data_IF_992467943521
#
_entry.id   IF_992467943521
#
_cell.length_a   1.000
_cell.length_b   1.000
_cell.length_c   1.000
_cell.angle_alpha   90.00
_cell.angle_beta   90.00
_cell.angle_gamma   90.00
#
_symmetry.space_group_name_H-M   'P 1'
#
loop_
_entity.id
_entity.type
_entity.pdbx_description
1 polymer ?
#
# COMPACT_ATOMS: atom_id res chain seq x y z
N UNK A 1 -31.68 36.39 -3.65
CA UNK A 1 -33.12 36.81 -2.94
C UNK A 1 -34.12 35.71 -2.89
N UNK A 2 -34.50 35.09 -1.60
CA UNK A 2 -35.41 33.82 -1.49
C UNK A 2 -35.38 33.31 -1.74
N UNK A 3 -35.40 32.17 -0.55
CA UNK A 3 -36.15 31.81 0.64
C UNK A 3 -35.07 30.80 1.44
N UNK A 4 -35.04 30.60 2.49
CA UNK A 4 -34.74 29.97 3.60
C UNK A 4 -36.13 29.50 4.12
N UNK A 5 -36.03 28.78 4.87
CA UNK A 5 -36.90 27.97 6.06
C UNK A 5 -37.16 26.83 6.08
N UNK A 6 -36.75 26.21 6.86
CA UNK A 6 -37.79 25.23 8.17
C UNK A 6 -38.11 23.05 7.92
N UNK A 7 -37.14 22.91 8.78
CA UNK A 7 -38.14 22.02 9.09
C UNK A 7 -37.48 21.44 10.38
N UNK A 8 -37.64 22.22 11.90
CA UNK A 8 -37.42 21.63 12.72
C UNK A 8 -38.51 20.76 13.27
N UNK A 9 -38.33 19.77 14.57
CA UNK A 9 -39.29 19.21 15.28
C UNK A 9 -40.03 17.79 14.67
N UNK A 10 -39.19 16.62 15.30
CA UNK A 10 -40.33 15.32 15.70
C UNK A 10 -39.93 14.56 16.89
N UNK A 11 -39.98 14.99 17.85
CA UNK A 11 -38.86 13.89 19.31
C UNK A 11 -40.64 13.54 19.88
N UNK A 12 -40.47 12.09 19.01
CA UNK A 12 -41.71 11.43 20.08
C UNK A 12 -41.70 10.49 20.96
N UNK A 13 -42.04 11.41 22.18
CA UNK A 13 -41.34 10.30 23.55
C UNK A 13 -42.81 9.46 23.74
N UNK A 14 -42.30 8.29 23.71
CA UNK A 14 -43.33 7.28 23.92
C UNK A 14 -43.48 7.09 26.17
N UNK A 15 -44.47 7.45 26.14
CA UNK A 15 -44.48 7.30 27.75
C UNK A 15 -45.29 5.98 27.84
N UNK A 16 -44.78 4.28 28.28
CA UNK A 16 -45.51 3.52 28.68
C UNK A 16 -46.01 3.86 29.89
N UNK A 17 -47.47 3.72 30.33
CA UNK A 17 -47.93 3.17 31.36
C UNK A 17 -48.03 2.04 31.83
N UNK A 18 -47.90 1.64 32.90
CA UNK A 18 -47.81 0.06 33.83
C UNK A 18 -49.25 -0.20 34.37
N UNK A 19 -49.88 -0.78 33.61
CA UNK A 19 -51.25 -1.43 34.28
C UNK A 19 -50.81 -2.58 35.01
N UNK A 20 -50.83 -2.87 36.50
CA UNK A 20 -50.80 -3.67 37.27
C UNK A 20 -52.35 -4.62 37.28
N UNK A 21 -52.53 -5.32 36.67
CA UNK A 21 -53.81 -6.71 37.41
C UNK A 21 -53.16 -8.31 37.68
N UNK A 22 -53.38 -8.39 38.95
CA UNK A 22 -53.31 -9.62 39.18
C UNK A 22 -54.29 -10.74 39.56
N UNK A 23 -53.84 -11.51 39.50
CA UNK A 23 -54.25 -12.95 39.87
C UNK A 23 -54.44 -13.69 39.20
N UNK A 24 -54.11 -15.34 39.27
CA UNK A 24 -54.34 -16.42 39.43
C UNK A 24 -53.94 -17.53 38.70
N UNK A 25 -52.67 -18.64 39.61
CA UNK A 25 -52.68 -19.74 40.15
C UNK A 25 -52.72 -20.97 38.37
N UNK A 26 -51.23 -21.83 38.74
CA UNK A 26 -51.33 -22.73 38.15
C UNK A 26 -49.75 -23.09 37.37
N UNK A 27 -49.31 -24.26 38.39
CA UNK A 27 -47.84 -24.53 37.87
C UNK A 27 -47.47 -25.60 36.49
N UNK A 28 -46.71 -24.85 36.14
CA UNK A 28 -45.95 -25.84 34.79
C UNK A 28 -44.36 -25.63 35.08
N UNK A 29 -43.77 -26.55 35.52
CA UNK A 29 -42.27 -25.77 35.78
C UNK A 29 -41.68 -26.06 34.19
N UNK A 30 -41.52 -24.84 33.51
CA UNK A 30 -40.84 -24.79 32.57
C UNK A 30 -39.42 -24.78 32.92
N UNK A 31 -38.23 -25.20 32.76
CA UNK A 31 -37.15 -24.43 32.64
C UNK A 31 -36.73 -23.72 32.04
N UNK A 32 -36.96 -22.45 32.42
CA UNK A 32 -35.72 -21.43 31.63
C UNK A 32 -34.69 -21.35 31.71
N UNK A 33 -33.92 -21.97 30.71
CA UNK A 33 -32.76 -21.84 30.22
C UNK A 33 -32.42 -20.65 30.06
N UNK A 34 -31.58 -19.95 31.26
CA UNK A 34 -31.03 -18.50 31.06
C UNK A 34 -30.31 -18.39 29.82
N UNK A 35 -30.32 -17.17 29.19
CA UNK A 35 -29.61 -16.89 27.70
C UNK A 35 -28.34 -16.94 28.20
N UNK A 36 -27.67 -17.74 27.45
CA UNK A 36 -26.01 -18.09 27.29
C UNK A 36 -25.38 -16.50 26.96
N UNK A 37 -25.46 -15.57 28.28
CA UNK A 37 -24.49 -14.24 27.66
C UNK A 37 -23.12 -15.03 27.09
N UNK A 38 -23.12 -15.31 26.00
CA UNK A 38 -21.67 -15.14 25.48
C UNK A 38 -20.53 -13.85 25.53
N UNK A 39 -19.81 -13.98 26.55
CA UNK A 39 -18.85 -12.55 26.62
C UNK A 39 -18.51 -11.94 25.53
N UNK A 40 -18.06 -10.79 25.30
CA UNK A 40 -17.73 -9.97 24.20
C UNK A 40 -16.07 -10.46 23.82
N UNK A 41 -16.72 -10.55 22.39
CA UNK A 41 -14.97 -11.12 21.68
C UNK A 41 -13.67 -10.34 22.37
N UNK A 42 -12.99 -10.82 22.79
CA UNK A 42 -11.87 -10.32 22.89
C UNK A 42 -10.89 -9.48 22.15
N UNK A 43 -10.51 -8.35 22.69
CA UNK A 43 -9.76 -7.39 21.90
C UNK A 43 -8.51 -7.65 21.17
N UNK A 44 -8.33 -7.55 19.16
CA UNK A 44 -6.95 -7.88 19.09
C UNK A 44 -6.03 -8.05 19.92
N UNK A 45 -4.82 -8.94 19.18
CA UNK A 45 -3.93 -8.39 20.12
C UNK A 45 -3.08 -7.77 19.23
N UNK A 46 -2.37 -6.93 19.86
CA UNK A 46 -1.27 -6.00 19.10
C UNK A 46 0.39 -6.13 20.19
N UNK A 47 1.31 -6.11 19.74
CA UNK A 47 2.61 -5.92 20.00
C UNK A 47 3.28 -4.95 19.43
N UNK A 48 4.43 -4.04 20.13
CA UNK A 48 5.40 -3.18 18.99
C UNK A 48 6.56 -4.27 19.10
N UNK A 49 6.76 -3.85 17.38
CA UNK A 49 8.10 -4.96 16.86
C UNK A 49 9.40 -4.73 17.61
N UNK A 50 9.83 -6.18 17.90
CA UNK A 50 10.93 -6.66 18.81
C UNK A 50 11.63 -6.66 17.51
N UNK A 51 12.55 -5.98 17.43
CA UNK A 51 14.24 -6.29 16.42
C UNK A 51 15.33 -6.75 17.05
N UNK A 52 16.02 -7.38 15.98
CA UNK A 52 17.65 -8.03 16.37
C UNK A 52 18.16 -7.79 14.89
N UNK A 53 19.57 -7.81 15.64
CA UNK A 53 20.84 -7.55 14.23
C UNK A 53 20.87 -8.74 13.18
N UNK A 54 20.54 -8.53 12.23
CA UNK A 54 21.32 -9.54 10.82
C UNK A 54 22.30 -9.70 10.62
N UNK A 55 23.18 -10.55 10.23
CA UNK A 55 24.03 -10.64 8.99
C UNK A 55 24.38 -9.37 7.69
N UNK A 56 23.07 -8.54 7.83
CA UNK A 56 23.30 -7.83 6.49
C UNK A 56 23.96 -6.55 7.27
N UNK A 57 24.71 -5.94 6.76
CA UNK A 57 24.26 -4.32 7.41
C UNK A 57 23.41 -3.58 7.75
N UNK A 58 23.70 -2.81 8.69
CA UNK A 58 22.61 -1.59 8.76
C UNK A 58 21.31 -2.34 8.98
N UNK A 59 21.03 -3.54 8.73
CA UNK A 59 19.47 -4.05 8.52
C UNK A 59 19.34 -4.81 10.17
N UNK A 60 17.90 -4.83 10.39
CA UNK A 60 17.12 -5.23 11.63
C UNK A 60 16.25 -6.48 10.82
N UNK A 61 16.04 -7.31 11.63
CA UNK A 61 14.82 -8.36 12.13
C UNK A 61 14.03 -7.99 12.55
N UNK A 62 13.05 -7.97 12.32
CA UNK A 62 12.12 -7.27 13.58
C UNK A 62 10.64 -8.18 13.25
N UNK A 63 9.92 -8.36 14.43
CA UNK A 63 8.66 -9.43 14.78
C UNK A 63 7.66 -9.14 15.73
N UNK A 64 6.92 -8.69 15.31
CA UNK A 64 5.65 -8.32 16.02
C UNK A 64 4.10 -8.96 15.73
N UNK A 65 2.94 -8.65 16.55
CA UNK A 65 2.11 -9.24 16.58
C UNK A 65 0.67 -7.93 16.42
N UNK A 66 0.20 -8.19 15.10
CA UNK A 66 -1.30 -7.43 14.85
C UNK A 66 -2.45 -8.06 14.48
N UNK A 67 -3.52 -7.19 14.69
CA UNK A 67 -4.38 -8.14 14.61
C UNK A 67 -4.64 -9.42 15.19
N UNK A 68 -3.96 -10.17 16.04
CA UNK A 68 -3.73 -11.19 16.63
C UNK A 68 -2.67 -12.32 15.47
N UNK A 69 -2.24 -11.31 14.12
CA UNK A 69 -1.30 -12.54 13.17
C UNK A 69 0.26 -11.79 13.69
N UNK A 70 0.86 -12.99 13.60
CA UNK A 70 2.50 -12.59 13.51
C UNK A 70 2.83 -12.00 12.44
N UNK A 71 3.81 -11.36 12.56
CA UNK A 71 4.40 -10.17 11.12
C UNK A 71 5.47 -9.80 11.63
N UNK A 72 6.10 -9.76 10.64
CA UNK A 72 7.73 -9.61 10.32
C UNK A 72 7.89 -9.22 9.30
N UNK A 73 9.14 -8.06 9.52
CA UNK A 73 10.03 -7.26 8.58
C UNK A 73 11.62 -7.07 8.42
N UNK A 74 12.32 -6.80 7.79
CA UNK A 74 13.23 -6.12 7.52
C UNK A 74 13.93 -4.78 7.33
N UNK A 75 14.16 -3.69 8.16
CA UNK A 75 14.33 -2.58 8.49
C UNK A 75 15.89 -2.66 8.01
N UNK A 76 16.40 -1.54 6.96
CA UNK A 76 17.22 -0.78 6.85
C UNK A 76 17.45 0.31 7.06
N UNK A 77 18.76 0.65 8.11
CA UNK A 77 18.64 2.36 8.51
C UNK A 77 20.31 2.70 8.26
N UNK A 78 20.23 3.61 7.40
CA UNK A 78 21.54 3.97 6.95
C UNK A 78 21.97 4.50 8.14
N UNK A 79 23.62 4.18 8.13
CA UNK A 79 24.78 5.34 8.58
C UNK A 79 24.53 7.02 9.14
N UNK A 80 24.42 7.68 10.06
CA UNK A 80 24.47 8.79 9.79
C UNK A 80 23.41 9.28 9.44
N UNK A 81 22.26 8.69 9.96
CA UNK A 81 20.74 9.33 9.76
C UNK A 81 20.45 9.99 10.78
N UNK A 82 20.09 10.97 10.88
CA UNK A 82 19.97 11.99 12.30
C UNK A 82 18.27 11.31 12.42
N UNK A 83 18.35 10.86 13.91
CA UNK A 83 17.10 10.67 14.32
C UNK A 83 16.63 11.61 15.75
N UNK A 84 17.18 12.69 15.54
CA UNK A 84 16.67 13.19 16.62
C UNK A 84 16.24 14.69 16.30
N UNK A 85 16.37 14.77 14.84
CA UNK A 85 15.84 16.13 14.34
C UNK A 85 15.50 15.71 13.56
N UNK A 86 15.46 14.80 12.64
CA UNK A 86 15.46 13.98 11.75
C UNK A 86 14.14 14.05 10.91
N UNK A 87 13.85 13.96 9.67
CA UNK A 87 12.76 13.47 9.07
C UNK A 87 13.41 13.48 7.84
N UNK A 88 13.98 11.83 7.82
CA UNK A 88 14.23 11.17 7.34
C UNK A 88 12.92 10.60 6.47
N UNK A 89 13.03 10.25 5.16
CA UNK A 89 11.60 9.31 4.17
C UNK A 89 11.98 8.23 4.82
N UNK A 90 10.70 7.85 4.77
CA UNK A 90 10.33 6.08 4.59
C UNK A 90 10.07 5.56 3.62
N UNK A 91 10.49 4.48 3.17
CA UNK A 91 10.35 3.74 1.99
C UNK A 91 9.50 2.30 2.49
N UNK A 92 8.84 2.08 1.87
CA UNK A 92 8.27 0.49 2.10
C UNK A 92 8.78 -0.11 0.84
N UNK A 93 8.99 -1.35 0.16
CA UNK A 93 9.49 -2.15 -0.52
C UNK A 93 8.89 -3.29 -0.51
N UNK A 94 8.07 -3.88 -1.12
CA UNK A 94 7.02 -4.70 -0.95
C UNK A 94 6.93 -5.54 -1.98
N UNK A 95 7.34 -7.44 -1.60
CA UNK A 95 7.49 -8.48 -2.62
C UNK A 95 6.56 -8.90 -3.20
N UNK A 96 6.89 -9.63 -4.41
CA UNK A 96 6.00 -9.75 -4.70
C UNK A 96 5.02 -11.27 -4.82
N UNK A 97 3.95 -12.08 -5.45
CA UNK A 97 3.48 -12.73 -4.57
C UNK A 97 4.41 -14.31 -4.78
N UNK A 98 4.08 -15.04 -4.00
CA UNK A 98 5.25 -16.15 -3.83
C UNK A 98 6.73 -15.99 -3.05
N UNK A 99 7.16 -14.16 -3.09
CA UNK A 99 8.11 -13.74 -2.59
C UNK A 99 8.35 -13.74 -1.47
N UNK A 100 9.50 -13.17 -1.02
CA UNK A 100 9.88 -13.03 0.59
C UNK A 100 10.43 -11.80 0.86
N UNK A 101 10.73 -10.89 2.26
CA UNK A 101 10.76 -9.70 2.51
C UNK A 101 12.59 -9.92 2.37
N UNK A 102 12.77 -10.61 2.87
CA UNK A 102 14.00 -11.18 2.55
C UNK A 102 14.90 -11.19 1.13
N UNK A 103 14.72 -11.90 0.26
CA UNK A 103 14.53 -11.84 -0.92
C UNK A 103 14.64 -10.50 -1.55
N UNK A 104 13.45 -9.41 -1.50
CA UNK A 104 12.71 -8.10 -1.74
C UNK A 104 13.91 -7.42 -1.34
N UNK A 105 15.19 -7.51 -0.09
CA UNK A 105 15.90 -6.98 0.30
C UNK A 105 16.93 -6.97 -0.07
N UNK A 106 17.08 -8.13 -0.72
CA UNK A 106 18.62 -8.78 -1.60
C UNK A 106 18.62 -7.81 -3.25
N UNK A 107 17.43 -8.12 -3.95
CA UNK A 107 17.66 -7.65 -5.18
C UNK A 107 17.29 -6.06 -5.83
N UNK A 108 16.69 -4.87 -4.68
CA UNK A 108 15.79 -4.26 -5.16
C UNK A 108 16.59 -3.00 -5.43
N UNK A 109 17.97 -3.14 -4.46
CA UNK A 109 19.00 -2.24 -4.97
C UNK A 109 19.06 -1.13 -3.78
N UNK A 110 17.96 -0.52 -3.25
CA UNK A 110 17.54 0.51 -2.27
C UNK A 110 18.94 0.85 -1.85
N UNK A 111 19.48 0.22 -0.25
CA UNK A 111 20.26 0.29 0.39
C UNK A 111 21.14 1.10 0.24
N UNK A 112 22.07 1.40 -1.09
CA UNK A 112 22.93 2.21 -1.99
C UNK A 112 22.50 3.13 -1.68
N UNK A 113 21.42 3.57 -2.81
CA UNK A 113 20.57 4.77 -2.52
C UNK A 113 20.17 5.32 -1.42
N UNK A 114 19.44 4.85 -0.36
CA UNK A 114 19.44 5.24 1.18
C UNK A 114 20.64 5.23 1.78
N UNK A 115 21.82 4.97 1.61
CA UNK A 115 22.74 5.14 2.29
C UNK A 115 23.52 6.80 1.91
N UNK A 116 23.04 7.02 0.83
CA UNK A 116 23.54 8.74 0.47
C UNK A 116 22.42 9.29 0.21
N UNK A 117 21.40 9.07 0.04
CA UNK A 117 19.82 9.77 0.24
C UNK A 117 19.28 9.67 1.60
N UNK A 118 19.87 9.33 2.52
CA UNK A 118 19.38 9.22 3.82
C UNK A 118 18.10 9.03 4.22
N UNK A 119 17.23 8.06 3.89
CA UNK A 119 16.18 7.51 4.27
C UNK A 119 16.68 6.20 4.21
N UNK A 120 15.23 5.71 5.30
CA UNK A 120 14.48 4.24 5.99
C UNK A 120 14.32 3.35 5.30
N UNK A 121 14.08 2.40 5.05
CA UNK A 121 13.69 0.92 3.82
C UNK A 121 12.96 0.21 4.67
N UNK A 122 12.04 0.14 4.83
CA UNK A 122 11.26 -1.34 5.43
C UNK A 122 10.83 -2.21 4.04
N UNK A 123 10.93 -3.56 4.24
CA UNK A 123 10.66 -4.43 3.67
C UNK A 123 10.17 -5.49 4.57
N UNK A 124 8.66 -5.22 4.22
CA UNK A 124 7.92 -6.05 5.52
C UNK A 124 7.30 -7.21 4.58
N UNK A 125 6.97 -8.31 5.40
CA UNK A 125 6.70 -9.71 5.00
C UNK A 125 4.93 -9.59 5.20
N UNK A 126 4.57 -10.09 3.63
CA UNK A 126 3.21 -10.58 3.54
C UNK A 126 2.63 -11.41 4.36
N UNK A 127 1.76 -12.12 4.36
CA UNK A 127 0.79 -13.05 5.12
C UNK A 127 0.71 -14.48 4.15
N UNK A 128 0.34 -15.69 4.21
CA UNK A 128 0.23 -16.74 3.66
C UNK A 128 -1.18 -16.83 3.49
N UNK A 129 -1.36 -16.43 2.08
CA UNK A 129 -3.20 -16.97 1.28
C UNK A 129 -3.56 -18.23 2.14
N UNK A 130 -4.12 -18.20 2.97
CA UNK A 130 -5.09 -19.68 2.64
C UNK A 130 -5.36 -20.63 1.75
N UNK A 131 -5.73 -20.27 0.89
CA UNK A 131 -6.00 -20.86 -0.36
C UNK A 131 -5.31 -21.49 -1.18
N UNK A 132 -4.15 -20.95 -0.85
CA UNK A 132 -2.88 -21.19 -2.15
C UNK A 132 -1.72 -21.54 -1.35
N UNK A 133 -1.31 -21.39 0.00
CA UNK A 133 -0.41 -21.88 0.38
C UNK A 133 0.58 -20.62 0.69
N UNK A 134 0.58 -19.62 -0.17
CA UNK A 134 1.64 -18.99 -0.76
C UNK A 134 1.88 -17.48 0.17
N UNK A 135 2.89 -16.76 0.43
CA UNK A 135 3.11 -15.57 0.42
C UNK A 135 2.46 -14.38 -0.15
N UNK A 136 1.62 -13.06 0.18
CA UNK A 136 0.71 -12.35 -0.42
C UNK A 136 0.71 -11.20 0.15
N UNK A 137 0.22 -9.86 -0.80
CA UNK A 137 -0.30 -8.87 0.14
C UNK A 137 -1.90 -8.69 -0.57
N UNK A 138 -2.71 -8.46 0.96
CA UNK A 138 -4.48 -8.26 0.65
C UNK A 138 -4.81 -7.36 -0.43
N UNK A 139 -4.99 -7.60 -2.07
CA UNK A 139 -5.33 -6.69 -2.33
C UNK A 139 -6.92 -6.77 -3.93
N UNK A 140 -7.34 -7.90 -3.41
CA UNK A 140 -8.45 -8.13 -3.88
C UNK A 140 -8.17 -8.88 -4.85
N UNK A 141 -8.77 -8.77 -6.13
CA UNK A 141 -8.36 -9.83 -7.52
C UNK A 141 -8.33 -11.56 -7.12
N UNK A 142 -6.95 -11.87 -7.43
CA UNK A 142 -6.45 -13.82 -6.82
C UNK A 142 -6.39 -13.43 -5.50
N UNK A 143 -6.36 -12.50 -4.85
CA UNK A 143 -6.29 -12.37 -3.33
C UNK A 143 -7.54 -12.59 -2.72
N UNK A 144 -8.54 -12.64 -2.89
CA UNK A 144 -9.99 -12.26 -3.12
C UNK A 144 -10.33 -13.06 -1.31
N UNK A 145 -9.45 -14.56 -1.01
CA UNK A 145 -9.84 -15.33 -0.11
C UNK A 145 -9.21 -15.02 1.17
N UNK A 146 -8.23 -13.82 1.12
CA UNK A 146 -7.49 -13.01 2.10
C UNK A 146 -8.29 -12.42 3.29
N UNK A 147 -8.13 -12.45 4.49
CA UNK A 147 -8.48 -12.28 5.71
C UNK A 147 -7.92 -10.87 6.07
N UNK A 148 -6.63 -11.05 5.81
CA UNK A 148 -5.67 -9.95 6.34
C UNK A 148 -5.74 -8.50 5.82
N UNK A 149 -6.34 -7.70 7.23
CA UNK A 149 -5.82 -6.40 6.91
C UNK A 149 -4.51 -5.69 6.57
N UNK A 150 -3.68 -5.92 5.40
CA UNK A 150 -2.21 -4.89 5.44
C UNK A 150 -2.56 -3.62 5.06
N UNK A 151 -3.33 -3.01 4.90
CA UNK A 151 -3.34 -1.23 5.16
C UNK A 151 -3.21 -1.14 6.55
N UNK A 152 -3.78 -1.67 7.67
CA UNK A 152 -3.43 -1.87 9.39
C UNK A 152 -2.80 -1.88 9.21
N UNK A 153 -1.68 -2.81 9.04
CA UNK A 153 -0.44 -3.43 9.08
C UNK A 153 0.56 -2.43 8.66
N UNK A 154 0.50 -2.15 7.71
CA UNK A 154 1.92 -1.01 6.87
C UNK A 154 1.24 0.62 8.02
N UNK A 155 0.20 0.50 7.63
CA UNK A 155 -0.42 1.79 8.45
C UNK A 155 0.57 1.71 10.04
N UNK A 156 0.56 0.60 10.63
CA UNK A 156 1.07 0.50 11.92
C UNK A 156 2.63 0.95 11.97
N UNK A 157 3.24 0.14 10.99
CA UNK A 157 4.62 0.45 10.61
C UNK A 157 5.07 1.95 10.76
N UNK A 158 4.15 2.69 10.06
CA UNK A 158 4.71 4.34 9.90
C UNK A 158 4.78 5.01 11.29
N UNK A 159 3.70 4.02 11.95
CA UNK A 159 3.42 4.86 13.54
C UNK A 159 4.26 4.61 14.35
N UNK A 160 5.06 3.07 14.27
CA UNK A 160 6.56 2.84 14.53
C UNK A 160 7.56 3.10 14.47
N UNK A 161 7.80 3.07 13.02
CA UNK A 161 8.95 3.95 12.89
C UNK A 161 9.03 5.50 12.68
N UNK A 162 8.02 5.92 12.69
CA UNK A 162 7.83 7.41 13.47
C UNK A 162 8.34 7.33 14.86
N UNK A 163 8.00 7.02 16.27
CA UNK A 163 8.26 6.13 17.16
C UNK A 163 9.89 6.10 17.67
N UNK A 164 10.31 5.25 16.81
CA UNK A 164 11.53 4.42 17.19
C UNK A 164 12.39 5.40 16.20
N UNK A 165 12.24 6.08 15.14
CA UNK A 165 13.46 6.74 14.26
C UNK A 165 13.01 8.01 13.82
N UNK A 166 11.83 8.64 14.27
CA UNK A 166 11.50 10.29 13.67
C UNK A 166 11.40 10.33 12.56
N UNK A 167 11.18 10.00 11.71
CA UNK A 167 10.66 9.71 10.58
C UNK A 167 9.97 11.23 9.75
N UNK A 168 10.17 11.68 8.68
CA UNK A 168 9.39 12.47 8.34
C UNK A 168 7.80 11.88 7.95
N UNK A 169 6.85 12.31 8.76
CA UNK A 169 5.58 11.56 8.36
C UNK A 169 4.78 12.10 7.09
N UNK A 170 4.99 13.38 6.24
CA UNK A 170 4.53 13.80 5.31
C UNK A 170 5.46 13.24 3.90
N UNK A 171 6.53 12.21 4.50
CA UNK A 171 7.49 11.55 3.23
C UNK A 171 7.65 10.11 3.17
N UNK A 172 6.79 9.60 3.38
CA UNK A 172 5.80 7.76 3.42
C UNK A 172 5.42 7.57 1.96
N UNK A 173 6.49 6.52 1.12
CA UNK A 173 6.51 6.34 0.09
C UNK A 173 6.32 4.57 0.16
N UNK A 174 5.82 4.41 -1.08
CA UNK A 174 5.24 2.33 -1.04
C UNK A 174 5.92 1.88 -2.36
N UNK A 175 6.44 1.62 -2.46
CA UNK A 175 6.82 0.54 -3.72
C UNK A 175 7.15 -0.77 -3.88
N UNK A 176 6.78 -1.55 -5.06
CA UNK A 176 6.90 -3.04 -5.30
C UNK A 176 7.04 -3.64 -6.41
N UNK A 177 7.21 -5.06 -6.54
CA UNK A 177 6.99 -5.72 -7.47
C UNK A 177 5.52 -6.56 -7.77
N UNK A 178 5.26 -6.89 -8.77
CA UNK A 178 3.89 -7.62 -9.21
C UNK A 178 2.93 -6.89 -7.58
N UNK A 179 2.49 -8.06 -7.20
CA UNK A 179 1.88 -8.02 -5.97
C UNK A 179 1.78 -7.09 -5.26
N UNK A 180 3.20 -6.67 -4.79
CA UNK A 180 3.64 -5.50 -4.33
C UNK A 180 3.49 -3.89 -4.67
N UNK A 181 3.42 -4.03 -5.94
CA UNK A 181 3.11 -2.94 -7.02
C UNK A 181 1.38 -2.78 -6.67
N UNK A 182 0.76 -3.95 -6.81
CA UNK A 182 -0.49 -3.72 -6.45
C UNK A 182 -0.91 -3.49 -5.47
N UNK A 183 -0.16 -3.32 -4.13
CA UNK A 183 -0.06 -3.57 -2.49
C UNK A 183 -0.16 -1.43 -2.71
N UNK A 184 1.19 -1.41 -3.49
CA UNK A 184 1.25 0.10 -3.52
C UNK A 184 0.20 1.27 -3.87
N UNK A 185 -0.37 0.43 -4.90
CA UNK A 185 -1.66 1.16 -5.55
C UNK A 185 -3.15 0.83 -4.20
N UNK A 186 -3.12 -0.54 -3.59
CA UNK A 186 -4.29 0.04 -3.00
C UNK A 186 -3.79 0.94 -1.45
N UNK A 187 -2.70 1.00 -1.13
CA UNK A 187 -2.43 2.29 -0.41
C UNK A 187 -2.54 3.28 -0.84
N UNK A 188 -2.41 3.53 -2.19
CA UNK A 188 -2.44 4.75 -2.56
C UNK A 188 -3.89 5.07 -2.80
N UNK A 189 -4.95 4.13 -2.72
CA UNK A 189 -6.28 4.27 -2.51
C UNK A 189 -6.80 4.60 -1.35
N UNK A 190 -6.22 3.50 0.01
CA UNK A 190 -6.96 3.66 1.26
C UNK A 190 -5.96 3.94 2.37
N UNK A 191 -4.87 4.30 1.89
CA UNK A 191 -4.14 4.98 3.15
C UNK A 191 -3.53 6.08 2.42
N UNK A 192 -3.75 6.98 1.69
CA UNK A 192 -3.53 8.07 1.08
C UNK A 192 -2.81 9.19 2.11
N UNK A 193 -4.10 9.81 3.04
CA UNK A 193 -3.36 10.48 4.21
C UNK A 193 -2.31 10.35 5.23
N UNK A 194 -1.24 9.03 5.01
CA UNK A 194 -0.45 8.77 5.16
C UNK A 194 0.95 8.21 3.91
N UNK A 195 0.43 8.44 3.06
CA UNK A 195 1.61 7.87 1.68
C UNK A 195 1.57 9.21 0.69
N UNK A 196 2.91 9.48 0.58
CA UNK A 196 3.05 10.80 -0.17
C UNK A 196 2.71 10.39 -2.01
N UNK A 197 3.23 9.46 -2.35
CA UNK A 197 3.63 8.79 -3.45
C UNK A 197 3.87 7.17 -3.91
N UNK A 198 3.71 6.75 -4.58
CA UNK A 198 3.64 5.38 -5.00
C UNK A 198 4.43 4.74 -6.37
N UNK A 199 5.36 4.10 -6.18
CA UNK A 199 5.94 3.24 -7.71
C UNK A 199 5.38 1.84 -7.54
N UNK A 200 5.23 1.09 -8.73
CA UNK A 200 5.15 0.58 -8.98
C UNK A 200 5.58 -0.55 -10.01
N UNK A 201 6.32 -1.63 -9.63
CA UNK A 201 6.73 -2.46 -10.86
C UNK A 201 6.35 -3.71 -11.63
N UNK A 202 6.18 -3.86 -12.83
CA UNK A 202 4.84 -4.46 -13.19
C UNK A 202 3.80 -4.77 -12.76
N UNK A 203 3.31 -4.12 -11.74
CA UNK A 203 2.31 -4.13 -10.92
C UNK A 203 0.96 -3.87 -11.64
N UNK A 204 -0.54 -3.78 -11.27
CA UNK A 204 -1.22 -3.03 -11.50
C UNK A 204 -2.47 -2.49 -10.52
N UNK A 205 -3.78 -2.04 -11.13
CA UNK A 205 -4.61 -2.82 -9.64
C UNK A 205 -5.64 -3.75 -10.19
N UNK A 206 -6.46 -3.82 -8.85
CA UNK A 206 -7.05 -5.38 -9.44
C UNK A 206 -8.82 -4.36 -9.36
N UNK A 207 -9.64 -5.34 -10.25
CA UNK A 207 -10.55 -4.34 -10.05
C UNK A 207 -11.46 -3.74 -9.08
N UNK A 208 -11.40 -5.12 -7.88
CA UNK A 208 -11.86 -4.00 -6.19
C UNK A 208 -10.86 -2.59 -6.07
N UNK A 209 -9.59 -2.74 -5.98
CA UNK A 209 -8.67 -2.11 -5.88
C UNK A 209 -9.19 -0.63 -6.77
N UNK A 210 -9.28 -0.41 -8.22
CA UNK A 210 -9.62 0.37 -8.45
C UNK A 210 -11.00 1.11 -8.69
N UNK A 211 -12.09 -0.06 -8.42
CA UNK A 211 -14.14 0.69 -8.30
C UNK A 211 -13.67 0.98 -7.19
N UNK A 212 -12.82 0.58 -5.84
CA UNK A 212 -13.66 1.19 -4.53
C UNK A 212 -11.96 2.55 -4.02
N UNK A 213 -11.15 2.68 -5.23
CA UNK A 213 -9.87 3.58 -4.74
C UNK A 213 -10.78 5.27 -4.47
N UNK A 214 -10.29 5.76 -3.50
CA UNK A 214 -11.14 7.40 -2.99
C UNK A 214 -10.00 7.88 -2.19
N UNK A 215 -8.80 8.01 -3.08
CA UNK A 215 -8.15 8.77 -1.95
C UNK A 215 -8.31 10.12 -1.52
N UNK A 216 -7.31 11.17 -0.41
CA UNK A 216 -7.95 11.81 0.25
C UNK A 216 -7.43 13.41 -0.49
N UNK A 217 -6.07 13.06 -0.82
CA UNK A 217 -5.47 14.02 -2.07
C UNK A 217 -4.86 13.52 -3.06
N UNK A 218 -4.45 14.44 -4.06
CA UNK A 218 -3.92 14.02 -5.67
C UNK A 218 -3.08 13.28 -5.33
N UNK A 219 -2.37 12.41 -5.54
CA UNK A 219 -1.36 11.17 -5.25
C UNK A 219 -0.28 10.75 -6.52
N UNK A 220 1.11 11.08 -6.08
CA UNK A 220 1.74 10.92 -7.22
C UNK A 220 2.47 9.81 -7.89
N UNK A 221 2.39 9.52 -9.07
CA UNK A 221 2.29 7.61 -9.36
C UNK A 221 3.19 7.33 -10.18
N UNK A 222 3.97 6.39 -9.97
CA UNK A 222 5.11 6.10 -11.14
C UNK A 222 4.83 4.45 -11.23
N UNK A 223 4.43 4.13 -12.41
CA UNK A 223 4.44 2.73 -13.33
C UNK A 223 5.57 2.50 -13.82
N UNK A 224 6.22 1.28 -13.85
CA UNK A 224 7.36 1.03 -14.77
C UNK A 224 6.79 -1.01 -15.20
N UNK A 225 6.40 -0.59 -16.46
CA UNK A 225 5.81 -1.73 -17.29
C UNK A 225 5.98 -2.15 -18.69
N UNK A 226 6.70 -3.98 -18.60
CA UNK A 226 7.41 -4.58 -19.72
C UNK A 226 5.73 -5.10 -20.64
N UNK A 227 6.31 -4.43 -22.37
CA UNK A 227 5.52 -4.69 -23.27
C UNK A 227 5.23 -6.41 -23.59
N UNK A 228 6.01 -7.27 -22.71
CA UNK A 228 5.62 -8.78 -22.58
C UNK A 228 5.88 -9.26 -21.46
N UNK A 229 5.30 -8.49 -20.93
CA UNK A 229 4.72 -9.32 -19.05
C UNK A 229 3.96 -10.27 -19.39
N UNK A 230 3.78 -11.13 -19.34
CA UNK A 230 2.91 -12.65 -19.44
C UNK A 230 1.88 -13.12 -18.29
N UNK A 231 2.83 -12.10 -17.27
CA UNK A 231 2.42 -12.43 -15.73
C UNK A 231 0.99 -11.36 -15.22
N UNK A 232 1.53 -10.41 -15.60
CA UNK A 232 0.65 -9.20 -15.80
C UNK A 232 0.79 -8.01 -16.71
N UNK A 233 0.01 -8.88 -17.71
CA UNK A 233 -0.35 -8.78 -19.00
C UNK A 233 -0.55 -6.84 -19.23
N UNK A 234 0.18 -6.24 -20.14
CA UNK A 234 -0.38 -4.29 -19.99
C UNK A 234 -1.26 -3.84 -20.50
N UNK A 235 -2.19 -5.37 -21.26
CA UNK A 235 -3.43 -4.75 -21.77
C UNK A 235 -4.36 -5.09 -20.86
N UNK A 236 -4.07 -5.60 -19.72
CA UNK A 236 -4.32 -6.12 -18.35
C UNK A 236 -5.14 -8.01 -18.58
N UNK A 237 -6.10 -8.11 -17.36
CA UNK A 237 -6.95 -9.40 -17.94
C UNK A 237 -8.18 -9.52 -16.77
N UNK A 238 -8.57 -10.31 -15.87
CA UNK A 238 -9.92 -10.46 -15.23
C UNK A 238 -9.28 -10.12 -13.99
N UNK A 239 -7.78 -10.39 -13.63
CA UNK A 239 -7.56 -9.67 -12.11
C UNK A 239 -6.52 -8.23 -11.98
N UNK A 240 -6.25 -7.81 -13.34
CA UNK A 240 -5.51 -6.54 -13.33
C UNK A 240 -6.43 -5.89 -14.14
N UNK A 241 -6.57 -4.81 -14.10
CA UNK A 241 -6.70 -3.44 -15.32
C UNK A 241 -5.26 -2.75 -16.13
N UNK A 242 -5.70 -3.00 -17.13
CA UNK A 242 -5.21 -2.56 -18.08
C UNK A 242 -4.09 -1.66 -17.45
N UNK A 243 -2.92 -1.24 -18.01
CA UNK A 243 -2.05 -0.35 -17.59
C UNK A 243 -2.29 0.75 -18.32
N UNK A 244 -2.86 1.08 -19.29
CA UNK A 244 -3.54 2.54 -19.90
C UNK A 244 -4.27 3.05 -18.76
N UNK A 245 -5.38 2.27 -18.79
CA UNK A 245 -6.80 2.52 -18.30
C UNK A 245 -6.20 2.56 -16.21
N UNK A 246 -4.98 2.16 -15.70
CA UNK A 246 -4.75 2.41 -14.28
C UNK A 246 -3.66 4.25 -14.81
N UNK A 247 -3.16 4.14 -15.70
CA UNK A 247 -2.69 6.02 -16.07
C UNK A 247 -3.61 6.56 -16.43
N UNK A 248 -4.71 6.74 -17.07
CA UNK A 248 -6.06 7.26 -17.20
C UNK A 248 -6.66 7.55 -15.68
N UNK A 249 -6.62 7.06 -15.39
CA UNK A 249 -7.60 6.90 -13.91
C UNK A 249 -6.47 7.76 -12.98
N UNK A 250 -5.36 7.78 -12.91
CA UNK A 250 -4.82 8.72 -12.36
C UNK A 250 -4.29 9.96 -12.68
N UNK A 251 -4.06 9.94 -13.85
CA UNK A 251 -4.31 11.18 -14.74
C UNK A 251 -5.46 12.11 -14.48
N UNK A 252 -6.43 11.82 -14.56
CA UNK A 252 -7.76 12.33 -14.55
C UNK A 252 -8.33 12.73 -13.04
N UNK A 253 -7.72 11.58 -11.72
CA UNK A 253 -8.17 11.46 -10.56
C UNK A 253 -6.96 12.97 -10.16
N UNK A 254 -6.19 13.12 -10.93
CA UNK A 254 -5.23 14.11 -10.12
C UNK A 254 -5.04 15.34 -11.09
N UNK A 255 -6.25 15.44 -12.16
CA UNK A 255 -6.46 16.38 -12.86
C UNK A 255 -5.37 17.49 -13.72
N UNK A 256 -4.34 16.36 -14.58
CA UNK A 256 -3.48 16.41 -15.14
C UNK A 256 -3.71 17.41 -16.54
N UNK A 257 -2.93 18.66 -16.58
CA UNK A 257 -3.36 19.45 -18.12
C UNK A 257 -2.41 19.01 -18.74
N UNK A 258 -1.18 18.16 -19.03
CA UNK A 258 -0.35 18.12 -19.75
C UNK A 258 -0.17 16.49 -20.19
N UNK A 259 0.30 16.31 -21.25
CA UNK A 259 0.60 14.66 -21.04
C UNK A 259 2.11 15.27 -22.49
N UNK A 260 2.84 14.09 -22.29
CA UNK A 260 4.55 13.96 -22.66
C UNK A 260 4.93 13.08 -23.14
N UNK A 261 5.48 12.65 -24.20
CA UNK A 261 5.65 11.09 -24.59
C UNK A 261 7.27 11.48 -25.01
N UNK A 262 8.76 10.48 -24.71
CA UNK A 262 9.45 10.53 -24.85
C UNK A 262 10.30 9.41 -25.24
N UNK A 263 11.01 9.43 -26.29
CA UNK A 263 12.18 7.90 -26.18
C UNK A 263 12.73 7.47 -25.05
N UNK A 264 12.77 5.82 -24.47
CA UNK A 264 14.23 6.01 -23.52
C UNK A 264 14.71 4.90 -24.31
N UNK A 265 16.12 5.62 -24.55
CA UNK A 265 17.27 5.27 -25.33
C UNK A 265 17.74 3.48 -24.71
N UNK A 266 18.33 3.41 -26.02
CA UNK A 266 18.37 1.70 -25.87
C UNK A 266 20.09 2.16 -25.35
N UNK A 267 20.21 1.85 -23.99
CA UNK A 267 21.66 1.76 -23.30
C UNK A 267 22.29 0.47 -23.10
N UNK A 268 21.35 -0.41 -23.36
CA UNK A 268 21.81 -2.42 -22.74
C UNK A 268 22.49 -2.34 -24.57
N UNK A 269 22.34 -2.03 -25.28
CA UNK A 269 22.47 -2.40 -26.97
C UNK A 269 22.32 -3.29 -27.74
N UNK A 270 20.85 -3.44 -26.75
CA UNK A 270 19.80 -4.61 -27.78
C UNK A 270 18.97 -3.99 -28.74
N UNK A 271 18.82 -2.99 -28.82
CA UNK A 271 18.06 -2.29 -29.94
C UNK A 271 16.33 -2.18 -29.29
N UNK A 272 16.22 -2.27 -28.14
CA UNK A 272 14.68 -1.88 -27.58
C UNK A 272 14.24 -0.36 -26.77
N UNK A 273 14.98 -0.47 -25.77
CA UNK A 273 14.27 1.12 -25.20
C UNK A 273 13.22 0.96 -24.71
N UNK A 274 12.52 2.19 -24.69
CA UNK A 274 10.97 1.98 -24.47
C UNK A 274 10.23 3.57 -24.67
N UNK A 275 9.59 3.74 -24.18
CA UNK A 275 8.67 5.14 -24.19
C UNK A 275 8.75 5.25 -22.63
N UNK A 276 8.69 6.60 -22.51
CA UNK A 276 8.21 7.51 -21.09
C UNK A 276 7.37 8.40 -21.64
N UNK A 277 5.90 8.43 -20.72
CA UNK A 277 4.88 8.92 -20.22
C UNK A 277 5.09 9.67 -19.16
N UNK A 278 4.81 11.17 -19.24
CA UNK A 278 4.80 12.01 -18.38
C UNK A 278 3.39 12.99 -18.34
N UNK A 279 2.41 12.57 -17.28
CA UNK A 279 1.32 13.62 -17.13
C UNK A 279 1.95 14.45 -15.77
N UNK A 280 1.34 16.01 -16.08
CA UNK A 280 2.06 17.21 -15.31
C UNK A 280 1.09 17.83 -15.41
N UNK A 281 1.33 19.26 -14.82
CA UNK A 281 0.78 20.40 -13.88
C UNK A 281 -0.70 19.30 -13.70
N UNK A 282 -0.59 18.27 -13.18
CA UNK A 282 -1.73 17.98 -11.78
C UNK A 282 -1.71 18.99 -10.97
N UNK A 283 -3.24 18.83 -10.14
CA UNK A 283 -3.81 19.09 -8.80
C UNK A 283 -2.68 18.78 -8.09
N UNK A 284 -2.08 19.75 -6.54
CA UNK A 284 -1.23 19.53 -5.44
C UNK A 284 0.48 19.37 -5.98
N UNK A 285 0.43 19.90 -7.38
CA UNK A 285 1.88 19.74 -8.02
C UNK A 285 2.68 18.42 -7.92
N UNK A 286 1.78 17.43 -7.94
CA UNK A 286 1.92 16.19 -8.34
C UNK A 286 2.21 15.73 -10.01
N UNK A 287 2.38 14.63 -10.14
CA UNK A 287 2.61 13.97 -11.74
C UNK A 287 2.36 12.26 -11.68
N UNK A 288 1.92 11.77 -13.02
CA UNK A 288 1.77 10.32 -12.53
C UNK A 288 2.88 10.05 -14.70
N UNK A 289 3.68 8.91 -13.87
CA UNK A 289 4.70 8.66 -14.65
C UNK A 289 4.40 7.11 -15.44
N UNK A 290 4.95 7.04 -16.62
CA UNK A 290 5.49 5.51 -16.82
C UNK A 290 6.15 5.09 -17.82
N UNK A 291 7.15 4.12 -17.59
CA UNK A 291 8.15 3.85 -18.34
C UNK A 291 7.58 2.48 -18.89
N UNK A 292 7.41 2.20 -19.84
CA UNK A 292 6.83 0.99 -20.63
C UNK A 292 7.80 0.86 -21.81
N UNK A 293 8.74 -0.39 -20.86
CA UNK A 293 10.21 -1.04 -21.29
C UNK A 293 9.71 -1.81 -22.72
N UNK A 294 9.89 -1.86 -23.94
CA UNK A 294 9.95 -2.72 -24.77
C UNK A 294 10.53 -4.17 -24.79
N UNK A 295 9.69 -4.72 -25.01
CA UNK A 295 10.07 -6.85 -24.85
C UNK A 295 10.45 -6.64 -23.16
N UNK A 296 10.35 -5.81 -22.48
CA UNK A 296 10.56 -6.22 -20.92
C UNK A 296 9.32 -7.20 -20.36
N UNK A 297 9.64 -7.97 -19.78
CA UNK A 297 8.91 -9.31 -18.95
C UNK A 297 8.18 -8.78 -17.91
N UNK A 298 8.32 -10.27 -16.96
CA UNK A 298 7.68 -9.60 -15.56
C UNK A 298 8.95 -9.75 -15.12
N UNK A 299 9.53 -8.80 -14.52
CA UNK A 299 11.03 -8.35 -13.96
C UNK A 299 11.01 -7.02 -13.33
N UNK A 300 11.94 -7.13 -12.34
CA UNK A 300 12.43 -5.94 -11.72
C UNK A 300 14.15 -5.53 -12.42
N UNK A 301 13.82 -4.29 -12.88
CA UNK A 301 15.26 -3.66 -14.12
C UNK A 301 16.05 -3.39 -13.17
N UNK A 302 17.11 -3.72 -13.05
CA UNK A 302 18.55 -3.79 -12.32
C UNK A 302 19.66 -3.37 -13.36
N UNK A 303 20.66 -2.76 -12.39
CA UNK A 303 22.25 -2.60 -13.10
C UNK A 303 23.07 -3.76 -13.84
N UNK A 304 22.31 -4.69 -13.60
CA UNK A 304 22.88 -5.65 -14.67
C UNK A 304 23.79 -5.69 -15.94
N UNK A 305 22.84 -5.01 -16.19
CA UNK A 305 23.16 -5.00 -18.18
C UNK A 305 22.57 -5.62 -19.17
N UNK A 306 21.19 -5.93 -18.46
CA UNK A 306 19.99 -6.10 -19.10
C UNK A 306 19.20 -5.37 -19.19
N UNK A 307 18.82 -3.98 -18.92
CA UNK A 307 17.93 -2.98 -18.73
C UNK A 307 18.38 -1.69 -18.92
N UNK A 308 17.56 -1.00 -20.22
CA UNK A 308 17.81 0.37 -20.34
C UNK A 308 17.63 1.44 -19.08
N UNK A 309 17.00 0.84 -18.02
CA UNK A 309 16.80 1.73 -16.51
C UNK A 309 16.78 0.65 -15.08
N UNK A 310 17.47 1.97 -13.76
CA UNK A 310 17.47 0.88 -13.48
C UNK A 310 16.33 1.29 -11.86
N UNK A 311 15.12 0.76 -12.05
CA UNK A 311 14.26 0.51 -10.91
C UNK A 311 13.85 1.41 -10.20
N UNK A 312 15.05 1.22 -8.92
CA UNK A 312 15.55 1.60 -8.00
C UNK A 312 16.04 3.23 -8.35
N UNK A 313 16.86 3.50 -9.17
CA UNK A 313 17.17 5.07 -9.28
C UNK A 313 15.76 5.49 -10.05
N UNK A 314 15.08 5.00 -10.87
CA UNK A 314 14.01 5.79 -11.10
C UNK A 314 12.82 6.29 -10.20
N UNK A 315 12.01 4.84 -8.97
CA UNK A 315 11.65 5.22 -7.99
C UNK A 315 12.00 6.08 -7.07
N UNK A 316 13.46 6.27 -7.00
CA UNK A 316 13.93 6.89 -5.65
C UNK A 316 13.42 8.75 -5.86
N UNK A 317 14.45 8.37 -7.16
CA UNK A 317 14.33 9.60 -8.19
C UNK A 317 12.84 10.46 -8.10
N UNK A 318 11.71 9.88 -8.28
CA UNK A 318 10.89 10.32 -8.60
C UNK A 318 10.44 10.68 -7.37
N UNK A 319 10.29 9.53 -6.50
CA UNK A 319 9.63 9.52 -4.69
C UNK A 319 9.66 11.24 -4.01
N UNK A 320 11.26 10.77 -3.88
CA UNK A 320 11.25 12.02 -3.19
C UNK A 320 11.09 13.46 -3.61
N UNK A 321 10.47 13.91 -5.02
CA UNK A 321 9.93 15.52 -5.33
C UNK A 321 8.54 15.28 -4.62
N UNK A 322 8.15 14.20 -3.97
CA UNK A 322 6.73 14.19 -3.36
C UNK A 322 6.51 14.41 -1.77
N UNK A 323 5.69 15.20 -0.84
CA UNK A 323 5.16 14.85 0.33
C UNK A 323 3.52 14.87 0.83
N UNK A 324 2.90 14.56 1.43
CA UNK A 324 1.72 15.01 2.33
C UNK A 324 1.95 16.15 2.19
N UNK A 325 0.82 17.63 1.74
CA UNK A 325 0.70 18.61 2.18
C UNK A 325 -1.07 18.83 2.46
#
# INVERSE_FOLDING_TARGET
>A
MVQFLNNLLNKVIFLSIILLSGCGGGGSSSSETDPIITPPPTPPTNTEPICTPTTYTNTLYCTSKRLNLDREFYIYVPNDIDTTNSQAPLLFSLHGYTSRAIWNLGYTGFQSIADTEKFIVIYPQGTILSTTGETHWNVGGWTVGSTTDDVDYLSSLIDWAYSEYEIDRNRVYSTGMSNGGFMSYHLACNLSSKIAAIASVTGSMTPQTYNGCSPSHPTAILQIHGTMDGVVPYNGNSISRPIPTVMEYWDEYNDCDQESLTAIDDVNGDGLGGLFYLYNQCLGDVNVRLYLMTNMGHEWPTDNGQNDIVAANEIWYFLKEFDVN
#
